data_IF_144575814121
#
_entry.id   IF_144575814121
#
_cell.length_a   1.000
_cell.length_b   1.000
_cell.length_c   1.000
_cell.angle_alpha   90.00
_cell.angle_beta   90.00
_cell.angle_gamma   90.00
#
_symmetry.space_group_name_H-M   'P 1'
#
loop_
_entity.id
_entity.type
_entity.pdbx_description
1 polymer ?
#
# COMPACT_ATOMS: atom_id res chain seq x y z
N UNK A 1 -15.32 0.87 -2.44
CA UNK A 1 -16.13 1.99 -2.52
C UNK A 1 -16.87 2.12 -0.54
N UNK A 2 -16.16 1.18 0.17
CA UNK A 2 -16.53 1.46 1.66
C UNK A 2 -15.76 2.01 2.26
N UNK A 3 -14.21 2.23 1.85
CA UNK A 3 -13.10 3.26 2.25
C UNK A 3 -13.29 4.62 2.56
N UNK A 4 -13.44 5.08 1.59
CA UNK A 4 -14.28 6.73 1.43
C UNK A 4 -14.62 7.10 2.00
N UNK A 5 -16.19 6.19 2.57
CA UNK A 5 -17.34 6.41 2.72
C UNK A 5 -17.09 6.35 4.38
N UNK A 6 -15.63 5.66 5.09
CA UNK A 6 -15.79 5.39 6.71
C UNK A 6 -14.67 6.67 6.77
N UNK A 7 -13.60 6.90 5.82
CA UNK A 7 -12.76 8.11 5.73
C UNK A 7 -13.45 9.45 6.26
N UNK A 8 -14.52 10.18 5.46
CA UNK A 8 -15.40 11.15 5.15
C UNK A 8 -16.18 11.05 6.53
N UNK A 9 -16.74 10.06 6.95
CA UNK A 9 -17.00 10.32 8.08
C UNK A 9 -16.10 10.23 9.49
N UNK A 10 -15.14 10.33 9.31
CA UNK A 10 -13.70 11.14 9.97
C UNK A 10 -13.25 12.39 9.69
N UNK A 11 -13.71 12.64 8.70
CA UNK A 11 -13.09 14.29 8.00
C UNK A 11 -12.23 14.12 7.23
N UNK A 12 -11.94 12.64 6.37
CA UNK A 12 -10.48 12.63 5.96
C UNK A 12 -10.80 12.53 4.30
N UNK A 13 -10.70 12.89 3.76
CA UNK A 13 -10.51 12.90 2.12
C UNK A 13 -9.50 12.48 1.32
N UNK A 14 -9.72 11.16 0.95
CA UNK A 14 -8.78 10.07 0.65
C UNK A 14 -8.98 10.03 -1.05
N UNK A 15 -7.41 9.99 -2.12
CA UNK A 15 -7.65 9.51 -3.11
C UNK A 15 -7.46 7.98 -3.14
N UNK A 16 -8.27 7.21 -3.75
CA UNK A 16 -8.61 5.83 -3.81
C UNK A 16 -7.65 5.12 -5.05
N UNK A 17 -6.44 4.89 -5.12
CA UNK A 17 -5.68 3.91 -6.28
C UNK A 17 -6.01 2.52 -6.04
N UNK A 18 -6.96 1.97 -7.07
CA UNK A 18 -6.59 0.26 -7.42
C UNK A 18 -5.80 -0.04 -8.50
N UNK A 19 -4.39 -0.51 -8.02
CA UNK A 19 -3.55 -0.71 -9.09
C UNK A 19 -3.70 -2.04 -9.26
N UNK A 20 -3.72 -2.13 -10.99
CA UNK A 20 -4.48 -3.38 -11.26
C UNK A 20 -3.10 -4.29 -11.37
N UNK A 21 -1.86 -3.79 -11.52
CA UNK A 21 -0.41 -4.63 -11.66
C UNK A 21 0.22 -3.93 -10.21
N UNK A 22 1.29 -4.75 -9.67
CA UNK A 22 2.43 -4.34 -8.65
C UNK A 22 3.41 -3.98 -9.26
N UNK A 23 3.81 -4.52 -10.63
CA UNK A 23 4.40 -3.89 -11.64
C UNK A 23 4.61 -4.34 -12.86
N UNK A 24 4.55 -3.75 -13.73
CA UNK A 24 5.76 -2.11 -13.34
C UNK A 24 4.55 -1.30 -12.76
N UNK A 25 5.67 -0.49 -11.45
CA UNK A 25 4.93 0.23 -10.83
C UNK A 25 4.61 1.13 -11.48
N UNK A 26 3.05 2.02 -11.78
CA UNK A 26 2.88 3.23 -12.23
C UNK A 26 3.30 4.11 -11.53
N UNK A 27 4.83 4.83 -11.53
CA UNK A 27 4.95 6.20 -11.48
C UNK A 27 4.37 7.23 -11.84
N UNK A 28 4.14 7.27 -12.86
CA UNK A 28 3.99 8.61 -13.59
C UNK A 28 2.21 8.74 -12.61
N UNK A 29 1.42 7.73 -12.24
CA UNK A 29 0.34 8.19 -11.17
C UNK A 29 0.71 8.01 -9.67
N UNK A 30 1.65 8.01 -9.31
CA UNK A 30 1.43 7.33 -7.99
C UNK A 30 2.48 8.46 -7.24
N UNK A 31 3.55 9.10 -8.54
CA UNK A 31 4.80 9.93 -7.22
C UNK A 31 3.95 11.34 -7.28
N UNK A 32 3.29 11.82 -8.05
CA UNK A 32 2.62 13.40 -7.80
C UNK A 32 1.36 13.13 -7.35
N UNK A 33 1.00 12.19 -6.92
CA UNK A 33 0.04 12.23 -5.95
C UNK A 33 0.72 12.14 -4.95
N UNK A 34 1.82 11.21 -4.51
CA UNK A 34 2.56 11.39 -3.22
C UNK A 34 3.07 11.88 -2.55
N UNK A 35 3.50 13.19 -4.06
CA UNK A 35 4.17 14.49 -3.50
C UNK A 35 3.16 15.49 -3.28
N UNK A 36 1.93 15.54 -3.65
CA UNK A 36 1.08 16.50 -3.07
C UNK A 36 0.12 16.12 -1.71
N UNK A 37 -0.22 15.18 -1.59
CA UNK A 37 -0.85 14.65 -0.73
C UNK A 37 0.20 14.24 0.91
N UNK A 38 1.46 14.36 0.42
CA UNK A 38 2.23 13.61 1.41
C UNK A 38 2.06 12.61 2.50
N UNK A 39 0.94 11.90 2.19
CA UNK A 39 0.79 10.51 3.29
C UNK A 39 0.37 9.55 2.10
N UNK A 40 0.54 8.36 2.41
CA UNK A 40 0.21 7.06 1.42
C UNK A 40 -0.22 5.84 2.52
N UNK A 41 -0.89 4.84 2.22
CA UNK A 41 -1.47 3.57 2.68
C UNK A 41 -1.62 2.90 1.76
N UNK A 42 -0.73 1.87 2.05
CA UNK A 42 -1.07 0.60 1.10
C UNK A 42 -1.82 -0.59 1.77
N UNK A 43 -2.51 -1.06 0.87
CA UNK A 43 -2.76 -2.66 1.67
C UNK A 43 -2.77 -3.66 0.45
N UNK A 44 -1.76 -4.80 0.61
CA UNK A 44 -1.85 -5.85 -0.17
C UNK A 44 -1.87 -6.96 0.33
N UNK A 45 -2.83 -8.24 -0.47
CA UNK A 45 -2.53 -9.17 0.26
C UNK A 45 -1.50 -10.27 -0.44
N UNK A 46 -0.31 -9.41 -0.48
CA UNK A 46 1.27 -10.24 -0.19
C UNK A 46 1.56 -10.00 0.77
N UNK A 47 3.45 -10.37 1.12
CA UNK A 47 3.77 -9.85 1.76
C UNK A 47 4.16 -8.84 2.33
N UNK A 48 4.40 -7.79 3.24
CA UNK A 48 4.93 -6.08 3.45
C UNK A 48 6.33 -6.36 3.01
N UNK A 49 7.26 -7.01 3.19
CA UNK A 49 8.85 -7.16 3.19
C UNK A 49 8.62 -7.55 1.22
N UNK A 50 9.18 -6.25 0.71
CA UNK A 50 9.32 -6.51 -0.86
C UNK A 50 8.05 -6.62 -1.66
N UNK A 51 7.11 -6.58 -0.98
CA UNK A 51 6.12 -6.14 -1.76
C UNK A 51 5.79 -4.58 -1.84
N UNK A 52 4.46 -4.26 -3.07
CA UNK A 52 4.10 -3.53 -3.41
C UNK A 52 4.52 -2.31 -2.59
N UNK A 53 3.64 -2.38 -1.52
CA UNK A 53 4.51 -1.10 -0.53
C UNK A 53 5.80 -0.42 -0.22
N UNK A 54 6.88 -1.76 -0.53
CA UNK A 54 7.89 -1.29 -0.25
C UNK A 54 8.33 -1.17 -1.88
N UNK A 55 8.23 -1.31 -2.54
CA UNK A 55 8.04 -0.60 -3.70
C UNK A 55 7.68 0.88 -4.41
N UNK A 56 6.68 1.50 -3.49
CA UNK A 56 6.15 3.02 -3.59
C UNK A 56 7.57 2.96 -2.88
N UNK A 57 7.38 2.91 -1.24
CA UNK A 57 8.47 3.44 -0.66
C UNK A 57 9.85 3.65 -1.51
N UNK A 58 10.21 2.53 -2.05
CA UNK A 58 11.80 2.81 -2.76
C UNK A 58 11.60 4.02 -4.36
N UNK A 59 10.73 3.89 -4.85
CA UNK A 59 10.42 4.80 -5.83
C UNK A 59 9.85 6.00 -5.32
N UNK A 60 9.66 6.46 -4.02
CA UNK A 60 8.94 7.61 -3.58
C UNK A 60 10.52 8.52 -3.39
N UNK A 61 11.50 7.53 -2.77
CA UNK A 61 13.24 7.89 -2.45
C UNK A 61 13.70 7.94 -3.19
N UNK A 62 13.62 7.24 -4.47
CA UNK A 62 14.71 7.11 -5.69
C UNK A 62 14.37 8.84 -6.57
N UNK A 63 12.50 9.22 -6.12
CA UNK A 63 12.44 10.60 -6.86
C UNK A 63 12.52 11.90 -5.92
N UNK A 64 13.38 11.48 -4.85
CA UNK A 64 13.40 12.31 -3.81
C UNK A 64 12.32 13.15 -3.31
N UNK A 65 11.49 12.14 -3.08
CA UNK A 65 9.78 12.85 -2.35
C UNK A 65 10.15 12.27 -1.19
N UNK A 66 10.08 13.09 -0.24
CA UNK A 66 9.81 12.71 0.88
C UNK A 66 8.32 12.40 1.76
N UNK A 67 7.76 11.38 2.16
CA UNK A 67 6.81 10.85 2.30
C UNK A 67 5.79 10.11 3.08
N UNK A 68 5.38 9.80 4.41
CA UNK A 68 4.72 8.92 4.83
C UNK A 68 4.28 7.99 4.57
N UNK A 69 4.74 6.40 4.16
CA UNK A 69 4.03 5.43 3.62
C UNK A 69 4.05 4.48 4.37
N UNK A 70 2.37 4.32 5.16
CA UNK A 70 2.29 3.20 5.96
C UNK A 70 1.22 1.74 5.33
N UNK A 71 1.86 0.93 5.42
CA UNK A 71 1.86 -0.58 4.64
C UNK A 71 1.17 -1.56 5.48
N UNK A 72 0.42 -2.47 4.82
CA UNK A 72 -0.37 -3.26 5.64
C UNK A 72 -0.39 -4.45 4.54
N UNK A 73 -0.51 -5.72 5.06
CA UNK A 73 -0.31 -6.66 4.30
C UNK A 73 0.28 -7.85 5.42
N UNK A 74 0.78 -8.89 4.28
CA UNK A 74 1.13 -10.49 4.90
C UNK A 74 2.90 -9.73 5.90
N UNK A 75 2.31 -10.50 7.10
CA UNK A 75 4.25 -10.58 7.66
C UNK A 75 4.91 -11.56 7.21
N UNK A 76 6.21 -11.22 7.31
CA UNK A 76 7.43 -12.07 6.54
C UNK A 76 7.34 -13.40 7.54
N UNK A 77 6.71 -13.58 7.76
CA UNK A 77 7.11 -15.47 8.72
C UNK A 77 6.54 -16.48 8.13
N UNK A 78 7.39 -17.38 8.22
CA UNK A 78 7.18 -18.45 8.28
C UNK A 78 5.95 -19.67 8.90
N UNK A 79 4.31 -19.51 7.94
CA UNK A 79 3.50 -20.29 8.74
C UNK A 79 3.19 -21.72 8.45
N UNK A 80 3.18 -22.43 9.50
CA UNK A 80 3.41 -23.68 9.65
C UNK A 80 1.93 -23.94 8.98
N UNK A 81 2.39 -25.68 8.44
CA UNK A 81 1.84 -26.01 7.70
C UNK A 81 0.17 -26.36 8.81
N UNK A 82 -1.18 -25.78 8.24
CA UNK A 82 -2.09 -26.30 9.29
C UNK A 82 -2.66 -27.67 8.76
N UNK A 83 -2.65 -28.19 10.22
CA UNK A 83 -2.94 -30.00 10.36
C UNK A 83 -4.44 -30.13 9.86
N UNK A 84 -4.31 -30.67 9.27
CA UNK A 84 -5.75 -31.17 8.14
C UNK A 84 -6.91 -31.33 9.13
N UNK A 85 -6.77 -31.63 10.55
CA UNK A 85 -7.83 -31.55 11.33
C UNK A 85 -8.23 -30.21 11.80
N UNK A 86 -7.64 -28.99 11.44
CA UNK A 86 -8.36 -28.07 11.98
C UNK A 86 -8.36 -26.81 10.65
N UNK A 87 -9.84 -26.89 10.00
CA UNK A 87 -10.22 -26.03 9.48
C UNK A 87 -11.14 -26.00 9.91
#
# INVERSE_FOLDING_TARGET
MQVTVILSEHGIEATIINPHFVKPLDTELILPLAKKIGRVVTSEEGCVMGGFGSAIAKASLNADILVSVKRFGVPDVLVDRAEPNKS
#
